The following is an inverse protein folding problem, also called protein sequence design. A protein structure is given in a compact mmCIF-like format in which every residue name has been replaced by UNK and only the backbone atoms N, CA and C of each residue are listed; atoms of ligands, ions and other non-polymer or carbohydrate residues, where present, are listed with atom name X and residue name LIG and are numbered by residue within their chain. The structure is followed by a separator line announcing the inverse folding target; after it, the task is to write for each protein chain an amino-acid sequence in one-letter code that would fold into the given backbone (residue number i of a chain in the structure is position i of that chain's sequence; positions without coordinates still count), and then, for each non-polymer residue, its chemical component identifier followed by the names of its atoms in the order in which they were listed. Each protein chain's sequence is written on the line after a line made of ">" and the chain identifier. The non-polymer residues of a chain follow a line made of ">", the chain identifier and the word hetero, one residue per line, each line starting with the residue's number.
data_IF_457133526682
#
_entry.id   IF_457133526682
#
_cell.length_a   1.000
_cell.length_b   1.000
_cell.length_c   1.000
_cell.angle_alpha   90.00
_cell.angle_beta   90.00
_cell.angle_gamma   90.00
#
_symmetry.space_group_name_H-M   'P 1'
#
loop_
_entity.id
_entity.type
_entity.pdbx_description
1 polymer ?
#
# COMPACT_ATOMS: atom_id res chain seq x y z
N UNK A 1 -2.77 -2.57 19.30
CA UNK A 1 -3.91 -2.29 17.97
C UNK A 1 -2.80 -2.95 16.57
N UNK A 2 -4.00 -4.07 16.31
CA UNK A 2 -3.69 -4.47 15.00
C UNK A 2 -3.85 -4.03 13.99
N UNK A 3 -2.85 -3.45 13.29
CA UNK A 3 -3.26 -2.19 12.33
C UNK A 3 -3.08 -3.28 11.06
N UNK A 4 -5.11 -3.30 10.36
CA UNK A 4 -5.20 -4.60 9.36
C UNK A 4 -5.09 -3.44 8.42
N UNK A 5 -3.72 -3.61 7.61
CA UNK A 5 -3.33 -3.18 6.40
C UNK A 5 -4.04 -4.20 5.38
N UNK A 6 -4.74 -3.74 4.35
CA UNK A 6 -6.16 -4.22 3.65
C UNK A 6 -5.61 -4.81 2.44
N UNK A 7 -4.57 -4.13 2.22
CA UNK A 7 -3.90 -4.00 0.22
C UNK A 7 -2.63 -4.77 0.62
N UNK A 8 -2.74 -6.52 0.40
CA UNK A 8 -1.96 -7.46 0.51
C UNK A 8 -0.59 -7.65 -0.20
N UNK A 9 -0.31 -6.98 -1.24
CA UNK A 9 0.91 -6.97 -1.68
C UNK A 9 1.57 -5.80 -1.13
N UNK A 10 1.55 -4.36 -0.82
CA UNK A 10 1.51 -3.46 -0.22
C UNK A 10 1.88 -3.88 1.38
N UNK A 11 1.44 -4.90 2.57
CA UNK A 11 1.37 -5.77 3.57
C UNK A 11 2.54 -6.15 3.83
N UNK A 12 2.40 -7.44 2.55
CA UNK A 12 3.81 -8.05 2.25
C UNK A 12 4.73 -7.85 1.93
N UNK A 13 5.33 -6.42 1.35
CA UNK A 13 6.69 -6.02 1.40
C UNK A 13 6.72 -4.75 2.11
N UNK A 14 5.96 -4.58 2.62
CA UNK A 14 6.17 -3.95 3.98
C UNK A 14 6.68 -4.74 5.28
N UNK A 15 6.18 -5.69 5.50
CA UNK A 15 7.10 -6.73 6.29
C UNK A 15 8.24 -7.43 5.91
N UNK A 16 8.48 -7.28 4.42
CA UNK A 16 9.09 -7.80 4.48
C UNK A 16 10.96 -6.61 4.49
N UNK A 17 10.72 -5.36 4.18
CA UNK A 17 11.09 -5.08 4.11
C UNK A 17 11.34 -3.84 5.74
N UNK A 18 10.37 -4.79 6.52
CA UNK A 18 10.02 -3.80 7.98
C UNK A 18 9.68 -2.30 8.09
N UNK A 19 8.80 -2.17 7.01
CA UNK A 19 8.59 -0.61 7.06
C UNK A 19 7.43 -1.05 8.09
N UNK A 20 7.17 0.31 8.67
CA UNK A 20 6.19 0.40 9.70
C UNK A 20 5.06 1.94 9.15
N UNK A 21 3.85 1.58 9.82
CA UNK A 21 2.94 2.89 9.36
C UNK A 21 3.10 3.91 9.76
N UNK A 22 4.00 4.18 10.73
CA UNK A 22 4.81 5.54 10.99
C UNK A 22 5.76 6.01 9.85
N UNK A 23 6.52 5.29 9.40
CA UNK A 23 7.32 5.33 8.67
C UNK A 23 6.59 6.03 7.21
N UNK A 24 5.53 5.30 6.71
CA UNK A 24 4.29 5.45 5.77
C UNK A 24 3.72 6.78 6.04
N UNK A 25 3.27 7.03 7.33
CA UNK A 25 2.53 8.50 7.47
C UNK A 25 3.83 9.46 7.50
N UNK A 26 5.11 9.13 7.91
CA UNK A 26 6.08 10.70 7.44
C UNK A 26 6.15 10.94 6.32
N UNK A 27 6.53 9.89 5.08
CA UNK A 27 6.50 9.74 3.70
C UNK A 27 5.21 10.60 3.15
N UNK A 28 4.26 10.19 3.27
CA UNK A 28 2.71 11.15 3.09
C UNK A 28 2.35 12.28 3.57
N UNK A 29 2.94 12.74 4.50
CA UNK A 29 2.81 13.81 5.73
C UNK A 29 1.51 13.91 6.33
N UNK A 30 0.93 12.52 7.12
CA UNK A 30 0.00 13.10 7.81
C UNK A 30 0.10 11.90 8.87
N UNK A 31 -0.88 11.78 9.91
CA UNK A 31 -0.39 11.54 11.19
C UNK A 31 -0.56 9.76 11.46
N UNK A 32 -0.27 9.22 12.14
CA UNK A 32 -0.42 7.28 12.01
C UNK A 32 -1.16 6.81 11.95
N UNK A 33 -2.24 7.43 13.07
CA UNK A 33 -3.93 6.64 12.81
C UNK A 33 -4.94 7.52 11.33
N UNK A 34 -4.41 8.13 10.85
CA UNK A 34 -4.72 8.51 9.09
C UNK A 34 -4.18 7.88 8.69
N UNK A 35 -2.91 7.64 8.47
CA UNK A 35 -2.16 6.58 7.80
C UNK A 35 -3.10 4.84 8.07
N UNK A 36 -2.88 4.64 9.22
CA UNK A 36 -3.76 3.52 9.48
C UNK A 36 -5.23 3.56 8.36
N UNK A 37 -6.00 4.62 8.86
CA UNK A 37 -7.05 4.35 8.23
C UNK A 37 -7.31 4.56 6.44
N UNK A 38 -6.17 5.47 5.82
CA UNK A 38 -6.25 5.32 4.55
C UNK A 38 -5.73 3.84 4.02
N UNK A 39 -4.39 3.08 4.49
CA UNK A 39 -3.66 1.68 4.22
C UNK A 39 -5.01 0.49 5.39
N UNK A 40 -6.03 0.75 5.66
CA UNK A 40 -7.31 -0.02 6.29
C UNK A 40 -8.66 0.12 5.12
N UNK A 41 -8.52 0.95 3.89
CA UNK A 41 -9.48 1.61 3.52
C UNK A 41 -10.53 2.30 4.24
N UNK A 42 -10.58 2.43 5.36
CA UNK A 42 -11.49 3.29 6.25
C UNK A 42 -11.38 4.75 5.19
N UNK A 43 -10.73 4.99 4.69
CA UNK A 43 -10.22 6.37 3.93
C UNK A 43 -10.13 6.61 2.59
N UNK A 44 -10.11 6.83 1.98
CA UNK A 44 -9.23 6.90 0.86
C UNK A 44 -7.73 7.13 0.52
N UNK A 45 -7.36 6.77 0.14
CA UNK A 45 -5.79 6.76 -0.41
C UNK A 45 -5.81 7.60 -2.04
N UNK A 46 -4.84 8.86 -1.97
CA UNK A 46 -5.12 9.27 -3.27
C UNK A 46 -4.08 8.98 -3.82
N UNK A 47 -3.72 9.25 -5.30
CA UNK A 47 -2.85 8.42 -6.19
C UNK A 47 -1.41 9.47 -5.85
N UNK A 48 -1.38 10.47 -5.69
CA UNK A 48 -0.45 11.26 -5.17
C UNK A 48 0.45 10.68 -3.69
N UNK A 49 -0.55 10.04 -3.23
CA UNK A 49 0.15 9.52 -1.96
C UNK A 49 0.80 7.98 -2.07
N UNK A 50 -0.02 7.15 -3.03
CA UNK A 50 0.09 5.72 -3.79
C UNK A 50 1.61 6.05 -4.47
N UNK A 51 2.03 7.52 -5.12
CA UNK A 51 3.26 7.11 -5.54
C UNK A 51 4.20 7.61 -4.51
N UNK A 52 4.31 8.47 -3.58
CA UNK A 52 4.70 8.84 -2.63
C UNK A 52 5.67 7.54 -2.14
N UNK A 53 4.79 6.67 -1.54
CA UNK A 53 4.60 5.41 -1.08
C UNK A 53 5.67 4.45 -1.72
N UNK A 54 4.94 4.30 -3.05
CA UNK A 54 6.11 3.41 -4.46
C UNK A 54 7.59 3.98 -4.27
N UNK A 55 7.71 5.34 -4.50
CA UNK A 55 9.24 6.33 -4.87
C UNK A 55 10.04 6.26 -3.73
N UNK A 56 9.63 6.14 -2.82
CA UNK A 56 9.99 6.26 -1.91
C UNK A 56 10.23 4.84 -0.96
N UNK A 57 9.97 3.60 -1.14
CA UNK A 57 9.93 2.27 -0.35
C UNK A 57 10.47 1.00 -1.02
N UNK A 58 9.50 1.29 -2.82
CA UNK A 58 9.30 0.29 -3.61
C UNK A 58 9.45 1.11 -4.71
N UNK A 59 10.61 1.61 -5.13
CA UNK A 59 11.15 2.13 -6.42
C UNK A 59 11.21 0.99 -7.68
N UNK A 60 11.22 0.02 -7.26
CA UNK A 60 11.23 -1.15 -8.10
C UNK A 60 10.13 -2.23 -8.38
N UNK A 61 8.70 -1.60 -7.61
CA UNK A 61 7.60 -2.25 -7.96
C UNK A 61 6.46 -1.47 -8.16
N UNK A 62 5.38 -1.85 -9.45
CA UNK A 62 4.66 -0.78 -10.01
C UNK A 62 3.42 -0.45 -8.81
N UNK A 63 3.19 0.40 -9.06
CA UNK A 63 2.08 0.96 -8.27
C UNK A 63 0.57 0.29 -8.25
N UNK A 64 -0.04 -0.35 -9.44
CA UNK A 64 -0.66 -0.87 -9.89
C UNK A 64 -0.75 -2.44 -9.13
N UNK A 65 0.64 -3.26 -8.67
CA UNK A 65 0.78 -4.11 -7.94
C UNK A 65 0.45 -4.13 -6.63
N UNK A 66 1.20 -2.65 -6.18
CA UNK A 66 1.05 -2.32 -4.64
C UNK A 66 -0.33 -2.41 -3.96
N UNK A 67 -0.92 -1.43 -4.67
CA UNK A 67 -2.49 -1.08 -4.42
C UNK A 67 -3.38 -2.09 -5.91
N UNK A 68 -3.52 -3.43 -5.91
CA UNK A 68 -3.97 -3.99 -6.72
C UNK A 68 -5.76 -4.24 -6.34
N UNK A 69 -5.83 -3.96 -5.00
CA UNK A 69 -6.99 -4.20 -5.12
C UNK A 69 -8.07 -2.48 -5.41
N UNK A 70 -7.37 -1.54 -5.81
CA UNK A 70 -7.78 -0.40 -6.27
C UNK A 70 -8.06 -0.69 -7.59
N UNK A 71 -7.89 -1.66 -8.60
CA UNK A 71 -7.85 -1.67 -9.94
C UNK A 71 -9.36 -2.42 -10.02
N UNK A 72 -10.41 -1.75 -10.51
CA UNK A 72 -12.06 -1.82 -10.56
C UNK A 72 -11.74 -3.30 -11.31
N UNK A 73 -10.50 -4.04 -12.53
CA UNK A 73 -10.75 -4.52 -13.72
C UNK A 73 -10.10 -6.34 -12.70
N UNK A 74 -10.72 -6.17 -11.89
CA UNK A 74 -10.40 -7.70 -11.67
C UNK A 74 -11.76 -8.42 -11.36
N UNK A 75 -12.14 -8.87 -12.21
CA UNK A 75 -12.89 -10.06 -12.84
C UNK A 75 -11.48 -11.19 -13.71
N UNK A 76 -10.93 -11.80 -13.25
CA UNK A 76 -10.03 -13.01 -14.16
C UNK A 76 -8.83 -12.43 -14.49
N UNK A 77 -7.60 -12.94 -13.46
CA UNK A 77 -6.62 -13.89 -14.08
C UNK A 77 -5.32 -14.15 -13.45
N UNK A 78 -5.10 -15.13 -12.82
CA UNK A 78 -3.68 -15.71 -12.56
C UNK A 78 -2.90 -15.72 -13.13
N UNK A 79 -1.47 -15.20 -13.19
CA UNK A 79 -0.79 -15.43 -14.09
C UNK A 79 0.80 -15.77 -13.14
N UNK A 80 0.90 -17.00 -12.70
CA UNK A 80 1.85 -17.38 -12.16
C UNK A 80 3.04 -17.97 -13.35
N UNK A 81 4.28 -17.45 -13.75
CA UNK A 81 4.78 -17.21 -14.52
C UNK A 81 5.57 -18.74 -14.14
N UNK A 82 5.56 -19.57 -15.29
CA UNK A 82 6.00 -20.97 -15.54
C UNK A 82 7.55 -20.94 -15.09
#
# INVERSE_FOLDING_TARGET
>A
MKNNIAFKNLKTQMAIKEISIKQIAKVINVNRDTAGNKLSRKSPITLKEAFLIKNHFFPDLPVTYLFEELDTKQITTTQKPA
#
